data_IF_284355555638
#
_entry.id   IF_284355555638
#
_cell.length_a   1.000
_cell.length_b   1.000
_cell.length_c   1.000
_cell.angle_alpha   90.00
_cell.angle_beta   90.00
_cell.angle_gamma   90.00
#
_symmetry.space_group_name_H-M   'P 1'
#
loop_
_entity.id
_entity.type
_entity.pdbx_description
1 polymer ?
#
# COMPACT_ATOMS: atom_id res chain seq x y z
N UNK A 1 -2.81 -9.40 2.21
CA UNK A 1 -3.41 -10.98 1.40
C UNK A 1 -3.06 -10.48 -0.19
N UNK A 2 -3.94 -8.97 -0.72
CA UNK A 2 -3.83 -9.23 -1.79
C UNK A 2 -2.15 -8.89 -2.90
N UNK A 3 -1.21 -8.65 -2.14
CA UNK A 3 0.19 -8.71 -2.83
C UNK A 3 0.49 -10.37 -2.84
N UNK A 4 0.42 -10.64 -2.19
CA UNK A 4 0.98 -12.10 -2.18
C UNK A 4 -0.35 -13.10 -2.95
N UNK A 5 -1.54 -12.86 -3.22
CA UNK A 5 -2.23 -13.05 -3.90
C UNK A 5 -2.16 -12.89 -5.79
N UNK A 6 -1.97 -11.28 -5.81
CA UNK A 6 -1.25 -10.95 -6.85
C UNK A 6 0.27 -11.67 -7.34
N UNK A 7 1.46 -11.72 -6.22
CA UNK A 7 2.61 -12.18 -6.93
C UNK A 7 2.32 -13.85 -6.97
N UNK A 8 1.57 -14.61 -6.33
CA UNK A 8 1.17 -16.00 -6.55
C UNK A 8 0.69 -16.54 -7.92
N UNK A 9 -0.42 -15.88 -8.38
CA UNK A 9 -1.03 -16.00 -9.26
C UNK A 9 -0.12 -15.73 -10.75
N UNK A 10 0.71 -14.71 -10.69
CA UNK A 10 1.46 -14.84 -11.64
C UNK A 10 2.59 -15.17 -11.85
N UNK A 11 3.71 -15.69 -10.51
CA UNK A 11 4.62 -16.81 -10.48
C UNK A 11 3.91 -18.20 -11.05
N UNK A 12 2.99 -18.43 -10.51
CA UNK A 12 2.20 -19.58 -10.65
C UNK A 12 1.75 -20.05 -12.42
N UNK A 13 2.33 -18.72 -13.30
CA UNK A 13 1.43 -18.61 -14.46
C UNK A 13 -0.02 -18.96 -14.83
N UNK A 14 -0.52 -18.32 -13.63
CA UNK A 14 -2.04 -18.86 -13.83
C UNK A 14 -2.70 -17.42 -14.45
N UNK A 15 -1.85 -16.28 -14.57
CA UNK A 15 -2.39 -15.08 -15.34
C UNK A 15 -1.35 -14.36 -15.62
N UNK A 16 -0.99 -14.09 -16.98
CA UNK A 16 0.16 -12.74 -17.39
C UNK A 16 0.18 -12.34 -16.78
N UNK A 17 1.34 -11.28 -16.48
CA UNK A 17 1.47 -9.88 -15.49
C UNK A 17 1.07 -8.75 -16.19
N UNK A 18 1.23 -8.63 -17.46
CA UNK A 18 0.22 -7.42 -17.83
C UNK A 18 -0.59 -7.52 -17.83
N UNK A 19 -1.88 -8.55 -17.37
CA UNK A 19 -3.46 -8.67 -17.00
C UNK A 19 -3.72 -8.37 -15.85
N UNK A 20 -2.42 -8.18 -15.01
CA UNK A 20 -3.08 -8.20 -13.39
C UNK A 20 -2.64 -6.75 -12.61
N UNK A 21 -3.20 -6.00 -12.75
CA UNK A 21 -3.19 -4.67 -11.45
C UNK A 21 -3.83 -4.82 -10.43
N UNK A 22 -2.18 -4.56 -9.19
CA UNK A 22 -2.84 -4.56 -8.12
C UNK A 22 -2.58 -2.79 -7.40
N UNK A 23 -3.84 -2.82 -6.63
CA UNK A 23 -4.21 -1.56 -5.73
C UNK A 23 -4.60 -1.87 -4.46
N UNK A 24 -3.96 -1.72 -3.17
CA UNK A 24 -4.13 -1.96 -2.51
C UNK A 24 -4.00 -0.81 -1.54
N UNK A 25 -4.74 -0.14 -0.34
CA UNK A 25 -4.82 0.61 1.03
C UNK A 25 -4.47 0.33 1.75
N UNK A 26 -4.26 1.67 2.85
CA UNK A 26 -3.29 1.18 4.05
C UNK A 26 -2.52 -0.25 4.25
N UNK A 27 -1.56 -1.34 3.28
CA UNK A 27 -1.06 -2.24 3.56
C UNK A 27 -0.38 -2.19 3.85
N UNK A 28 -0.17 -3.64 5.29
CA UNK A 28 1.09 -3.63 5.98
C UNK A 28 2.04 -4.40 5.05
N UNK A 29 3.04 -4.50 6.05
CA UNK A 29 4.37 -4.87 5.18
C UNK A 29 3.85 -6.84 5.12
N UNK A 30 4.53 -7.11 4.05
CA UNK A 30 3.77 -8.34 3.47
C UNK A 30 4.44 -9.24 3.16
N UNK A 31 6.30 -9.28 3.19
CA UNK A 31 7.52 -9.88 3.02
C UNK A 31 8.47 -9.44 3.48
N UNK A 32 9.75 -9.97 3.07
CA UNK A 32 11.21 -9.34 3.40
C UNK A 32 11.47 -8.65 2.42
N UNK A 33 13.08 -8.04 1.91
CA UNK A 33 13.43 -7.86 1.05
C UNK A 33 13.20 -8.23 -0.49
N UNK A 34 13.53 -9.70 -0.44
CA UNK A 34 14.37 -10.69 -1.23
C UNK A 34 12.31 -11.33 -1.78
N UNK A 35 11.50 -10.73 -1.37
CA UNK A 35 10.01 -11.01 -1.75
C UNK A 35 9.63 -9.89 -2.56
N UNK A 36 10.04 -8.66 -1.46
CA UNK A 36 9.94 -7.33 -2.01
C UNK A 36 10.41 -7.73 -3.75
N UNK A 37 11.94 -7.49 -3.86
CA UNK A 37 12.55 -7.29 -5.07
C UNK A 37 11.92 -8.20 -6.42
N UNK A 38 11.21 -9.43 -5.72
CA UNK A 38 10.99 -10.34 -6.76
C UNK A 38 9.48 -10.24 -6.98
N UNK A 39 8.52 -9.74 -6.15
CA UNK A 39 7.19 -8.97 -6.49
C UNK A 39 7.67 -7.78 -6.98
N UNK A 40 8.07 -7.00 -6.98
CA UNK A 40 8.96 -5.92 -8.72
C UNK A 40 9.41 -6.25 -9.48
N UNK A 41 10.00 -7.43 -9.85
CA UNK A 41 10.69 -7.62 -10.66
C UNK A 41 9.31 -8.51 -11.39
N UNK A 42 8.67 -9.16 -10.64
CA UNK A 42 7.38 -9.37 -11.96
C UNK A 42 6.71 -8.55 -13.03
N UNK A 43 6.93 -7.47 -12.75
CA UNK A 43 6.12 -6.46 -13.87
C UNK A 43 4.98 -6.28 -14.07
N UNK A 44 4.07 -6.31 -13.33
CA UNK A 44 2.64 -6.32 -13.10
C UNK A 44 2.28 -5.47 -14.13
N UNK A 45 1.30 -4.88 -14.73
CA UNK A 45 0.36 -3.86 -15.46
C UNK A 45 0.32 -2.98 -14.29
N UNK A 46 0.09 -3.09 -13.16
CA UNK A 46 0.35 -1.55 -11.95
C UNK A 46 0.76 -2.65 -10.58
N UNK A 47 1.54 -1.94 -9.68
CA UNK A 47 1.37 -2.48 -8.03
C UNK A 47 1.59 -0.96 -7.52
N UNK A 48 0.57 -0.68 -6.88
CA UNK A 48 0.91 0.62 -6.17
C UNK A 48 0.21 0.52 -4.68
N UNK A 49 0.53 0.88 -3.78
CA UNK A 49 0.21 0.73 -2.43
C UNK A 49 -0.34 2.71 -2.34
N UNK A 50 -1.65 2.65 -1.67
CA UNK A 50 -2.44 3.84 -1.10
C UNK A 50 -2.53 4.05 0.22
N UNK A 51 -1.50 4.96 0.84
CA UNK A 51 -1.04 5.03 2.35
C UNK A 51 -1.65 6.61 2.12
N UNK A 52 -2.04 6.51 3.80
CA UNK A 52 -3.17 7.93 4.17
C UNK A 52 -2.29 8.60 5.49
N UNK A 53 -1.62 9.54 5.35
CA UNK A 53 -1.26 10.75 6.64
C UNK A 53 -0.84 9.53 7.30
N UNK A 54 -0.67 9.41 8.84
CA UNK A 54 -0.48 8.48 9.92
C UNK A 54 -0.85 7.65 10.05
N UNK A 55 -1.30 6.79 9.15
CA UNK A 55 -1.74 5.31 9.22
C UNK A 55 -0.87 4.65 9.75
N UNK A 56 -1.13 4.00 10.73
CA UNK A 56 -0.19 2.66 11.04
C UNK A 56 0.12 1.19 10.85
N UNK A 57 -0.81 1.30 10.27
CA UNK A 57 -0.98 -0.38 9.40
C UNK A 57 -0.02 -0.50 7.98
N UNK A 58 0.65 0.41 7.43
CA UNK A 58 1.87 0.65 6.49
C UNK A 58 2.84 0.36 7.20
N UNK A 59 3.18 0.60 8.47
CA UNK A 59 4.46 0.81 8.96
C UNK A 59 4.85 -0.48 10.73
N UNK A 60 3.17 -1.43 9.86
CA UNK A 60 3.34 -2.80 10.91
C UNK A 60 3.78 -4.38 10.02
N UNK A 61 4.56 -4.96 10.10
CA UNK A 61 4.86 -5.34 11.25
C UNK A 61 6.61 -4.40 11.32
N UNK A 62 7.03 -3.76 12.35
CA UNK A 62 7.82 -3.08 11.82
C UNK A 62 9.46 -3.79 11.25
N UNK A 63 10.08 -2.81 10.19
CA UNK A 63 10.84 -3.28 9.59
C UNK A 63 12.50 -3.99 10.33
N UNK A 64 12.15 -3.32 11.65
CA UNK A 64 13.51 -3.69 12.61
C UNK A 64 13.63 -4.73 12.97
N UNK A 65 12.00 -5.36 13.16
CA UNK A 65 11.82 -6.53 14.30
C UNK A 65 11.93 -7.43 13.14
N UNK A 66 11.94 -7.76 12.22
CA UNK A 66 11.79 -9.19 11.14
C UNK A 66 12.57 -8.70 9.82
N UNK A 67 12.73 -7.65 9.24
CA UNK A 67 13.34 -7.62 7.98
C UNK A 67 12.03 -7.20 7.21
N UNK A 68 10.99 -6.81 7.47
CA UNK A 68 9.91 -6.78 6.54
C UNK A 68 9.83 -5.67 5.84
N UNK A 69 9.97 -5.33 4.23
CA UNK A 69 9.94 -5.00 3.81
C UNK A 69 8.76 -4.50 2.42
N UNK A 70 8.53 -3.34 1.82
CA UNK A 70 7.67 -2.76 1.33
C UNK A 70 7.82 -3.16 -0.19
N UNK A 71 7.33 -3.33 -0.70
CA UNK A 71 7.13 -3.44 -2.52
C UNK A 71 7.27 -2.16 -3.13
N UNK A 72 7.68 -1.55 -4.23
CA UNK A 72 7.24 -0.44 -5.05
C UNK A 72 5.64 -0.13 -5.50
N UNK A 73 5.12 0.60 -5.74
CA UNK A 73 4.70 1.99 -5.58
C UNK A 73 4.48 2.44 -4.79
N UNK A 74 4.54 3.43 -3.97
CA UNK A 74 3.96 3.79 -2.97
C UNK A 74 3.18 5.36 -3.50
N UNK A 75 1.90 5.44 -3.45
CA UNK A 75 0.90 6.76 -3.42
C UNK A 75 0.39 7.20 -2.01
N UNK A 76 1.27 8.42 -1.60
CA UNK A 76 1.25 8.64 -0.61
C UNK A 76 0.16 10.05 -0.26
N UNK A 77 -0.82 10.19 0.58
CA UNK A 77 -1.56 11.12 0.97
C UNK A 77 -1.53 11.79 2.15
N UNK A 78 -0.97 12.72 2.23
CA UNK A 78 -0.38 13.86 3.36
C UNK A 78 -1.43 14.57 4.01
N UNK A 79 -3.00 14.59 3.62
CA UNK A 79 -4.03 15.44 4.04
C UNK A 79 -5.08 14.47 3.99
N UNK A 80 -6.48 15.26 3.54
CA UNK A 80 -7.84 14.58 4.04
C UNK A 80 -8.35 13.87 2.85
N UNK A 81 -7.60 13.45 1.87
CA UNK A 81 -7.92 12.44 0.32
C UNK A 81 -8.89 13.48 -0.32
N UNK A 82 -9.30 14.67 0.22
CA UNK A 82 -10.54 15.26 -0.79
C UNK A 82 -10.89 15.32 -2.33
N UNK A 83 -11.81 15.43 -2.53
CA UNK A 83 -11.33 15.34 -4.52
C UNK A 83 -10.79 16.62 -4.79
N UNK A 84 -9.82 16.30 -5.51
CA UNK A 84 -8.56 17.24 -5.83
C UNK A 84 -7.46 17.50 -4.92
N UNK A 85 -7.18 16.49 -3.94
CA UNK A 85 -5.98 16.63 -3.10
C UNK A 85 -4.78 15.74 -3.90
N UNK A 86 -3.72 16.71 -3.81
CA UNK A 86 -2.42 16.33 -3.65
C UNK A 86 -1.91 15.02 -3.72
N UNK A 87 -1.22 14.39 -4.18
CA UNK A 87 -0.85 13.28 -3.50
C UNK A 87 0.79 12.84 -3.91
N UNK A 88 1.85 12.49 -3.31
CA UNK A 88 3.15 11.99 -4.04
C UNK A 88 3.23 10.73 -3.92
N UNK A 89 3.68 10.26 -5.75
CA UNK A 89 4.04 8.94 -5.56
C UNK A 89 5.97 8.28 -5.88
N UNK A 90 6.28 7.41 -4.58
CA UNK A 90 7.21 7.31 -4.27
C UNK A 90 7.44 5.81 -5.06
N UNK A 91 8.86 6.15 -5.67
CA UNK A 91 9.17 5.01 -6.66
C UNK A 91 10.33 4.16 -5.80
N UNK A 92 10.73 4.34 -4.58
CA UNK A 92 11.66 3.67 -3.83
C UNK A 92 10.96 2.60 -2.56
N UNK A 93 11.35 1.86 -2.04
CA UNK A 93 10.99 0.51 -1.26
C UNK A 93 11.01 1.47 0.38
N UNK A 94 10.47 2.12 0.64
CA UNK A 94 10.09 2.54 2.07
C UNK A 94 10.99 3.44 2.19
N UNK A 95 10.61 4.55 0.84
CA UNK A 95 10.81 5.56 0.97
C UNK A 95 9.89 6.73 1.93
N UNK A 96 11.72 7.36 2.71
CA UNK A 96 11.45 8.46 3.47
C UNK A 96 10.56 9.88 2.88
N UNK A 97 10.84 9.78 1.55
CA UNK A 97 9.96 10.88 1.52
C UNK A 97 8.26 10.96 1.08
N UNK A 98 8.22 9.88 1.09
CA UNK A 98 6.70 9.12 1.85
C UNK A 98 6.31 9.32 3.52
N UNK A 99 5.56 7.96 3.62
CA UNK A 99 4.56 7.50 5.00
C UNK A 99 6.14 7.52 5.56
N UNK A 100 6.98 6.41 5.09
CA UNK A 100 7.89 6.20 5.89
C UNK A 100 9.07 6.85 6.36
N UNK A 101 8.94 8.21 5.97
CA UNK A 101 9.45 9.58 6.95
C UNK A 101 8.65 10.49 7.73
N UNK A 102 7.46 10.03 8.33
CA UNK A 102 6.74 10.36 9.53
C UNK A 102 7.09 9.92 10.65
N UNK A 103 7.44 10.85 11.50
CA UNK A 103 8.13 10.49 12.81
C UNK A 103 6.96 9.80 14.13
N UNK A 104 5.69 10.07 13.46
CA UNK A 104 4.52 9.81 14.07
C UNK A 104 3.39 9.06 13.26
N UNK A 105 2.99 7.33 13.32
CA UNK A 105 2.49 6.85 12.24
C UNK A 105 1.77 5.89 13.33
N UNK A 106 0.58 6.32 14.15
CA UNK A 106 -0.25 5.36 14.99
C UNK A 106 -1.18 5.79 15.11
N UNK A 107 -2.13 6.60 13.41
CA UNK A 107 -3.45 6.72 13.65
C UNK A 107 -4.04 5.45 13.34
N UNK A 108 -5.53 5.42 14.09
CA UNK A 108 -6.09 4.54 13.28
C UNK A 108 -7.18 4.86 12.75
N UNK A 109 -7.25 6.05 12.55
CA UNK A 109 -8.68 7.25 11.92
C UNK A 109 -7.91 7.16 10.88
N UNK A 110 -6.70 7.61 10.70
CA UNK A 110 -6.25 7.72 9.22
C UNK A 110 -6.15 6.32 8.42
N UNK A 111 -5.77 5.28 9.03
CA UNK A 111 -6.26 4.06 8.55
C UNK A 111 -7.69 3.65 7.96
N UNK A 112 -8.81 4.39 8.70
CA UNK A 112 -10.24 3.96 8.65
C UNK A 112 -10.94 4.86 7.28
N UNK A 113 -10.25 5.82 6.78
CA UNK A 113 -10.60 7.14 5.86
C UNK A 113 -9.46 6.90 4.84
N UNK A 114 -10.21 6.53 3.33
CA UNK A 114 -9.75 7.52 2.42
C UNK A 114 -10.67 7.63 1.47
N UNK A 115 -9.95 8.96 0.69
CA UNK A 115 -11.13 9.72 -0.26
C UNK A 115 -12.36 10.70 0.47
N UNK A 116 -11.83 11.09 1.83
CA UNK A 116 -13.23 11.40 2.48
C UNK A 116 -14.09 10.50 2.82
N UNK A 117 -13.99 9.22 3.04
CA UNK A 117 -14.83 8.43 3.11
C UNK A 117 -14.23 7.76 4.30
N UNK A 118 -14.89 7.44 5.18
CA UNK A 118 -14.65 6.16 6.28
C UNK A 118 -15.50 5.04 5.66
N UNK A 119 -14.50 4.23 5.25
CA UNK A 119 -14.64 2.99 4.42
C UNK A 119 -15.23 2.38 5.18
N UNK A 120 -15.03 1.66 5.97
CA UNK A 120 -16.51 0.88 6.67
C UNK A 120 -18.14 1.13 6.30
N UNK A 121 -18.32 2.60 7.18
CA UNK A 121 -19.43 2.85 7.41
C UNK A 121 -20.09 3.00 5.72
N UNK A 122 -19.17 3.82 4.91
CA UNK A 122 -19.46 4.29 3.24
C UNK A 122 -20.27 2.41 2.64
N UNK A 123 -19.29 1.39 3.30
CA UNK A 123 -19.69 0.12 3.38
C UNK A 123 -20.86 -0.24 3.53
N UNK A 124 -20.81 -0.32 4.60
CA UNK A 124 -22.20 -0.91 5.50
C UNK A 124 -23.59 0.19 4.65
N UNK A 125 -23.31 1.09 4.79
CA UNK A 125 -24.52 2.11 3.74
C UNK A 125 -25.19 1.71 2.33
N UNK A 126 -23.83 0.29 1.37
CA UNK A 126 -24.21 -0.13 0.75
C UNK A 126 -23.80 0.88 -0.32
N UNK A 127 -22.44 1.82 0.27
CA UNK A 127 -21.47 2.27 -0.91
C UNK A 127 -22.53 3.88 -1.92
N UNK A 128 -22.93 4.18 -0.83
CA UNK A 128 -23.86 5.43 -0.68
C UNK A 128 -23.00 6.47 0.37
#
# INVERSE_FOLDING_TARGET
MATLAASYIVAAKLVPASDVQLVTFGQPRTGNKDFSAAHDAQALAGSFRVTHSRDVVPHVPPKELQGYYHHKFETFYNNDMKSGAEFKTCTGNEDKSCSDGLAITISILDHLHYFDKDVSGYGEKGCK
#
